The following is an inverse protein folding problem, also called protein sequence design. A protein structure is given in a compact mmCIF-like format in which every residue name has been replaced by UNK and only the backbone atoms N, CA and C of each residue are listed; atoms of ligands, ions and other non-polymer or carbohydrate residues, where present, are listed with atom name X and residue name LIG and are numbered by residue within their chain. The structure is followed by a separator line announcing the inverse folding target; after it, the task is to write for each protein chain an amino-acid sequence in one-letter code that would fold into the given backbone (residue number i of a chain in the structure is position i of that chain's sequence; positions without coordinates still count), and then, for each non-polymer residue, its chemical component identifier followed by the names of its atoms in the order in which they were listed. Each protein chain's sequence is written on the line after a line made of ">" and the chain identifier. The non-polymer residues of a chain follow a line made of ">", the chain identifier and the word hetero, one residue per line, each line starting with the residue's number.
data_IF_245086111427
#
_entry.id   IF_245086111427
#
_cell.length_a   1.000
_cell.length_b   1.000
_cell.length_c   1.000
_cell.angle_alpha   90.00
_cell.angle_beta   90.00
_cell.angle_gamma   90.00
#
_symmetry.space_group_name_H-M   'P 1'
#
loop_
_entity.id
_entity.type
_entity.pdbx_description
1 polymer ?
#
# COMPACT_ATOMS: atom_id res chain seq x y z
N UNK A 1 -11.85 -2.93 3.63
CA UNK A 1 -11.05 -4.44 3.93
C UNK A 1 -9.31 -3.87 3.96
N UNK A 2 -8.97 -2.21 3.54
CA UNK A 2 -8.55 -1.77 3.80
C UNK A 2 -7.70 -2.01 5.47
N UNK A 3 -8.76 -1.22 6.07
CA UNK A 3 -8.30 -1.17 7.89
C UNK A 3 -8.05 -2.14 8.16
N UNK A 4 -8.38 -3.99 7.86
CA UNK A 4 -7.34 -4.63 8.35
C UNK A 4 -5.97 -4.81 8.79
N UNK A 5 -5.29 -4.29 7.18
CA UNK A 5 -3.57 -4.57 7.53
C UNK A 5 -3.44 -4.17 8.72
N UNK A 6 -3.57 -2.49 8.55
CA UNK A 6 -3.18 -1.80 9.73
C UNK A 6 -2.35 -2.41 10.89
N UNK A 7 -3.88 -2.81 12.20
CA UNK A 7 -4.00 -3.36 12.76
C UNK A 7 -3.23 -4.24 13.37
N UNK A 8 -3.38 -5.54 12.11
CA UNK A 8 -2.49 -6.22 12.48
C UNK A 8 -0.74 -6.18 12.09
N UNK A 9 -0.57 -5.45 11.41
CA UNK A 9 1.02 -4.87 11.22
C UNK A 9 1.25 -4.06 13.05
N UNK A 10 0.57 -3.42 13.35
CA UNK A 10 0.79 -2.99 14.45
C UNK A 10 0.71 -3.76 15.85
N UNK A 11 -0.08 -4.92 15.79
CA UNK A 11 0.09 -6.35 16.39
C UNK A 11 1.48 -6.85 16.57
N UNK A 12 2.34 -6.66 15.34
CA UNK A 12 3.19 -7.71 15.33
C UNK A 12 2.47 -8.90 14.73
N UNK A 13 1.82 -8.94 13.96
CA UNK A 13 1.13 -10.66 13.34
C UNK A 13 1.52 -9.66 11.65
N UNK A 14 1.80 -10.92 11.02
CA UNK A 14 1.99 -10.98 9.90
C UNK A 14 0.64 -10.81 8.94
N UNK A 15 0.11 -10.10 8.13
CA UNK A 15 -0.79 -10.39 7.18
C UNK A 15 -0.74 -11.26 6.07
N UNK A 16 -2.15 -12.05 6.07
CA UNK A 16 -2.11 -12.87 5.20
C UNK A 16 -3.31 -12.29 4.66
N UNK A 17 -3.30 -12.23 3.31
CA UNK A 17 -4.26 -11.67 2.24
C UNK A 17 -4.55 -12.91 0.87
N UNK A 18 -5.63 -12.49 0.05
CA UNK A 18 -5.56 -13.63 -0.87
C UNK A 18 -5.47 -12.66 -2.05
N UNK A 19 -4.59 -13.00 -2.67
CA UNK A 19 -3.95 -12.44 -4.11
C UNK A 19 -4.53 -12.97 -5.35
N UNK A 20 -4.63 -12.13 -6.35
CA UNK A 20 -5.06 -12.01 -7.47
C UNK A 20 -4.55 -11.27 -8.41
N UNK A 21 -4.41 -11.50 -9.51
CA UNK A 21 -3.55 -10.56 -10.76
C UNK A 21 -4.45 -9.41 -11.13
N UNK A 22 -4.10 -8.76 -11.54
CA UNK A 22 -4.94 -7.38 -11.86
C UNK A 22 -4.90 -6.81 -13.28
N UNK A 23 -5.53 -6.30 -13.53
CA UNK A 23 -5.65 -5.94 -15.65
C UNK A 23 -4.77 -4.75 -15.67
N UNK A 24 -4.48 -4.07 -14.45
CA UNK A 24 -4.45 -2.63 -14.84
C UNK A 24 -2.48 -2.13 -14.61
N UNK A 25 -2.05 -3.51 -14.11
CA UNK A 25 -0.69 -3.20 -14.31
C UNK A 25 0.07 -4.98 -14.43
N UNK A 26 0.42 -4.77 -15.63
CA UNK A 26 1.04 -6.14 -16.26
C UNK A 26 1.79 -6.35 -15.10
N UNK A 27 1.53 -7.74 -14.39
CA UNK A 27 2.28 -8.87 -12.99
C UNK A 27 1.82 -8.65 -12.10
N UNK A 28 1.32 -7.31 -11.97
CA UNK A 28 0.67 -6.73 -10.68
C UNK A 28 0.02 -7.48 -9.93
N UNK A 29 -0.19 -7.32 -8.58
CA UNK A 29 -1.56 -7.77 -7.23
C UNK A 29 -2.31 -7.66 -7.17
N UNK A 30 -3.53 -7.46 -6.66
CA UNK A 30 -4.69 -7.08 -5.79
C UNK A 30 -4.78 -7.67 -4.62
N UNK A 31 -4.54 -6.89 -3.85
CA UNK A 31 -5.79 -7.65 -2.54
C UNK A 31 -6.75 -7.11 -2.05
N UNK A 32 -7.73 -6.28 -3.18
CA UNK A 32 -8.79 -5.54 -2.92
C UNK A 32 -9.62 -6.25 -4.37
N UNK A 33 -10.98 -7.01 -3.76
CA UNK A 33 -11.66 -7.62 -4.17
C UNK A 33 -12.98 -6.16 -4.50
N UNK A 34 -13.27 -5.06 -5.32
CA UNK A 34 -14.45 -4.75 -5.22
C UNK A 34 -15.84 -5.24 -5.52
N UNK A 35 -16.66 -5.37 -4.69
CA UNK A 35 -17.72 -5.82 -4.51
C UNK A 35 -18.39 -5.04 -5.57
N UNK A 36 -18.52 -4.54 -6.25
CA UNK A 36 -19.22 -3.70 -7.22
C UNK A 36 -18.73 -3.27 -8.96
N UNK A 37 -17.38 -4.30 -8.94
CA UNK A 37 -16.96 -4.07 -10.01
C UNK A 37 -15.96 -5.12 -10.78
N UNK A 38 -16.67 -6.58 -10.78
CA UNK A 38 -15.56 -7.82 -11.06
C UNK A 38 -14.62 -7.63 -12.37
N UNK A 39 -13.42 -7.86 -12.34
CA UNK A 39 -12.57 -7.28 -13.36
C UNK A 39 -12.07 -6.20 -13.48
N UNK A 40 -12.36 -5.06 -12.49
CA UNK A 40 -11.46 -3.89 -12.56
C UNK A 40 -10.48 -3.44 -10.96
N UNK A 41 -9.62 -4.28 -10.77
CA UNK A 41 -8.91 -4.63 -9.67
C UNK A 41 -7.92 -3.63 -9.67
N UNK A 42 -7.92 -2.55 -8.61
CA UNK A 42 -6.72 -2.00 -8.31
C UNK A 42 -5.09 -2.44 -7.96
N UNK A 43 -4.20 -2.37 -7.94
CA UNK A 43 -3.16 -2.94 -7.62
C UNK A 43 -2.64 -2.25 -6.41
N UNK A 44 -1.55 -3.24 -5.76
CA UNK A 44 -1.33 -2.76 -4.70
C UNK A 44 -0.54 -2.12 -4.86
N UNK A 45 -0.05 -1.13 -5.68
CA UNK A 45 0.79 0.01 -5.95
C UNK A 45 -0.38 1.34 -5.63
N UNK A 46 -1.26 1.01 -6.17
CA UNK A 46 -2.66 2.53 -6.15
C UNK A 46 -3.17 2.17 -5.07
N UNK A 47 -3.57 1.57 -3.87
CA UNK A 47 -4.24 1.02 -3.36
C UNK A 47 -3.72 0.76 -1.67
N UNK A 48 -2.25 0.76 -1.43
CA UNK A 48 -1.89 0.94 -0.54
C UNK A 48 -1.09 2.13 -0.02
N UNK A 49 -1.27 3.28 1.01
CA UNK A 49 -0.52 4.25 1.08
C UNK A 49 1.06 3.88 0.91
N UNK A 50 1.82 5.18 0.66
CA UNK A 50 2.89 4.24 0.17
C UNK A 50 3.69 3.67 -0.51
N UNK A 51 2.81 2.88 -0.71
CA UNK A 51 3.27 1.42 -1.49
C UNK A 51 4.25 1.92 -2.72
N UNK A 52 5.73 1.13 -2.78
CA UNK A 52 6.72 1.04 -3.39
C UNK A 52 5.98 1.05 -4.92
N UNK A 53 6.84 2.46 -5.14
CA UNK A 53 6.97 2.83 -6.92
C UNK A 53 6.17 4.21 -7.37
N UNK A 54 5.41 4.25 -5.63
CA UNK A 54 4.39 5.74 -5.95
C UNK A 54 4.90 6.91 -5.92
N UNK A 55 6.44 7.37 -5.15
CA UNK A 55 7.03 8.58 -5.25
C UNK A 55 8.59 8.50 -6.26
N UNK A 56 8.41 7.80 -7.66
CA UNK A 56 9.63 8.25 -8.31
C UNK A 56 10.61 6.91 -7.84
N UNK A 57 10.44 5.97 -7.41
CA UNK A 57 11.20 5.49 -7.01
C UNK A 57 11.96 6.04 -5.15
N UNK A 58 11.47 6.63 -4.78
CA UNK A 58 12.17 7.24 -3.89
C UNK A 58 12.13 5.90 -2.54
N UNK A 59 13.27 5.55 -2.15
CA UNK A 59 12.84 3.92 -1.50
C UNK A 59 13.00 4.48 0.13
N UNK A 60 12.85 5.78 0.85
CA UNK A 60 12.96 6.20 1.63
C UNK A 60 11.54 6.21 2.37
N UNK A 61 11.10 6.36 1.99
CA UNK A 61 9.28 6.97 1.99
C UNK A 61 8.23 5.71 1.09
N UNK A 62 9.06 4.35 0.59
CA UNK A 62 8.42 3.24 0.27
C UNK A 62 8.27 2.28 0.99
N UNK A 63 7.04 1.89 1.09
CA UNK A 63 6.56 0.53 2.12
C UNK A 63 6.36 -0.84 0.68
N UNK A 64 7.26 -1.59 0.99
CA UNK A 64 7.31 -2.44 -0.14
C UNK A 64 6.16 -4.06 0.61
N UNK A 65 5.05 -3.41 0.86
CA UNK A 65 4.09 -4.51 1.33
C UNK A 65 4.06 -5.52 0.99
N UNK A 66 4.81 -6.09 -0.37
CA UNK A 66 4.62 -7.26 -0.27
C UNK A 66 6.32 -8.17 0.00
N UNK A 67 7.22 -8.03 0.37
CA UNK A 67 8.44 -8.30 0.92
C UNK A 67 7.99 -8.99 2.64
N UNK A 68 6.48 -8.54 3.28
CA UNK A 68 6.51 -9.01 4.92
C UNK A 68 4.75 -10.09 4.50
N UNK A 69 3.85 -9.52 3.79
CA UNK A 69 2.45 -9.85 4.21
C UNK A 69 2.64 -11.74 2.76
N UNK A 70 1.90 -12.30 3.61
CA UNK A 70 1.52 -13.94 3.22
C UNK A 70 0.57 -13.70 1.91
N UNK A 71 0.64 -13.74 0.84
CA UNK A 71 -0.02 -13.69 0.03
C UNK A 71 -0.45 -15.38 -0.69
N UNK A 72 -1.75 -15.05 -0.24
CA UNK A 72 -2.56 -16.63 -0.89
C UNK A 72 -3.18 -16.43 -2.35
N UNK A 73 -2.78 -17.12 -3.40
CA UNK A 73 -3.06 -17.26 -4.69
C UNK A 73 -4.51 -17.95 -4.99
N UNK A 74 -5.30 -16.98 -5.26
CA UNK A 74 -7.27 -17.38 -5.81
C UNK A 74 -6.90 -17.88 -6.81
N UNK A 75 -7.50 -19.35 -7.32
CA UNK A 75 -8.10 -19.90 -8.55
C UNK A 75 -9.17 -19.29 -8.59
N UNK A 76 -9.56 -18.73 -10.08
CA UNK A 76 -10.89 -18.76 -10.11
C UNK A 76 -12.23 -18.16 -9.37
N UNK A 77 -11.33 -17.18 -8.28
CA UNK A 77 -11.89 -16.62 -7.44
C UNK A 77 -12.37 -16.98 -6.34
N UNK A 78 -12.29 -18.04 -6.36
CA UNK A 78 -13.04 -19.07 -4.78
C UNK A 78 -12.06 -19.17 -3.73
N UNK A 79 -12.04 -19.19 -2.89
CA UNK A 79 -11.26 -19.05 -1.09
C UNK A 79 -11.07 -20.62 -0.86
N UNK A 80 -10.29 -21.36 -1.62
CA UNK A 80 -9.66 -23.03 -1.27
C UNK A 80 -8.78 -22.60 0.11
N UNK A 81 -9.37 -23.53 1.19
CA UNK A 81 -8.82 -23.68 2.34
C UNK A 81 -7.85 -24.57 2.77
N UNK A 82 -7.99 -25.12 1.69
CA UNK A 82 -6.55 -26.11 1.59
C UNK A 82 -5.33 -25.24 1.19
N UNK A 83 -5.21 -24.22 0.03
CA UNK A 83 -4.17 -24.11 -0.54
C UNK A 83 -3.83 -22.81 0.64
N UNK A 84 -4.84 -21.81 1.59
CA UNK A 84 -4.47 -21.18 2.49
C UNK A 84 -3.42 -22.22 3.53
N UNK A 85 -4.09 -22.82 4.15
CA UNK A 85 -3.41 -23.84 5.50
C UNK A 85 -2.12 -24.14 4.84
N UNK A 86 -1.78 -25.26 3.41
CA UNK A 86 -0.59 -25.39 3.07
C UNK A 86 0.22 -24.17 3.20
N UNK A 87 0.06 -22.99 1.95
CA UNK A 87 0.54 -21.85 1.99
C UNK A 87 1.21 -21.39 3.62
N UNK A 88 0.50 -21.24 4.61
CA UNK A 88 0.62 -20.80 6.16
C UNK A 88 1.63 -22.00 6.80
N UNK A 89 1.50 -23.67 6.43
CA UNK A 89 2.48 -24.45 6.60
C UNK A 89 3.37 -24.14 6.49
N UNK A 90 3.70 -24.05 4.96
CA UNK A 90 4.80 -23.88 4.20
C UNK A 90 5.92 -22.38 4.95
N UNK A 91 4.67 -21.19 5.17
CA UNK A 91 5.55 -20.15 5.91
C UNK A 91 6.07 -20.35 7.52
N UNK A 92 5.29 -21.08 8.39
CA UNK A 92 5.20 -21.53 9.55
C UNK A 92 6.87 -22.72 9.37
N UNK A 93 7.02 -23.53 8.84
CA UNK A 93 7.77 -24.63 8.39
C UNK A 93 9.34 -23.76 8.05
N UNK A 94 9.19 -22.96 7.38
CA UNK A 94 10.17 -21.90 6.99
C UNK A 94 10.69 -21.00 7.86
N UNK A 95 11.49 -20.87 8.86
CA UNK A 95 11.81 -20.06 9.61
C UNK A 95 12.48 -18.97 9.40
N UNK A 96 13.35 -19.15 8.69
CA UNK A 96 14.33 -18.09 7.87
C UNK A 96 13.19 -16.84 7.31
N UNK A 97 12.41 -17.72 6.25
CA UNK A 97 11.38 -16.76 5.53
C UNK A 97 10.54 -15.96 6.57
N UNK A 98 10.14 -16.50 7.57
CA UNK A 98 9.05 -15.79 8.73
C UNK A 98 10.17 -14.55 9.44
N UNK A 99 11.34 -15.02 9.67
CA UNK A 99 12.00 -13.86 10.03
C UNK A 99 12.25 -12.46 9.44
N UNK A 100 12.64 -13.32 7.93
CA UNK A 100 12.34 -12.03 6.79
C UNK A 100 11.51 -11.52 6.51
N UNK A 101 10.25 -11.89 6.74
CA UNK A 101 8.70 -11.07 6.95
C UNK A 101 8.83 -10.50 8.34
N UNK A 102 9.10 -11.27 9.38
CA UNK A 102 8.82 -10.52 10.65
C UNK A 102 9.49 -8.95 10.87
N UNK A 103 11.20 -8.97 10.19
CA UNK A 103 12.02 -7.92 10.25
C UNK A 103 11.94 -6.97 8.90
N UNK A 104 11.66 -7.34 8.05
CA UNK A 104 10.79 -6.08 7.00
C UNK A 104 9.49 -5.54 7.49
N UNK A 105 8.75 -6.29 8.09
CA UNK A 105 7.12 -5.86 8.79
C UNK A 105 7.49 -4.62 10.05
N UNK A 106 8.38 -4.99 10.98
CA UNK A 106 8.70 -4.46 12.15
C UNK A 106 9.72 -2.86 11.52
N UNK A 107 10.76 -3.02 10.49
CA UNK A 107 10.80 -1.83 9.73
C UNK A 107 10.15 -1.10 9.11
N UNK A 108 9.08 -1.92 8.42
CA UNK A 108 7.87 -0.92 7.88
C UNK A 108 6.81 -0.41 9.48
N UNK A 109 6.92 -1.03 10.32
CA UNK A 109 5.82 -0.25 11.24
C UNK A 109 5.62 0.76 11.86
N UNK A 110 7.03 1.57 11.83
CA UNK A 110 7.01 2.69 12.67
C UNK A 110 6.44 3.90 11.42
N UNK A 111 6.54 3.55 10.16
CA UNK A 111 5.20 4.25 9.00
C UNK A 111 3.95 4.08 9.16
N UNK A 112 3.59 3.11 10.07
CA UNK A 112 2.27 3.63 9.99
C UNK A 112 1.72 3.84 11.55
N UNK A 113 2.71 4.45 11.93
CA UNK A 113 2.29 5.03 13.71
C UNK A 113 2.55 6.29 13.29
N UNK A 114 1.52 6.91 14.31
CA UNK A 114 1.47 8.85 14.31
C UNK A 114 2.84 8.70 15.70
N UNK A 115 3.36 9.61 15.27
CA UNK A 115 4.52 9.81 16.34
C UNK A 115 3.50 10.89 17.20
N UNK A 116 3.13 10.22 17.88
CA UNK A 116 2.14 10.68 19.68
C UNK A 116 2.90 11.07 20.83
N UNK A 117 3.91 11.65 20.96
CA UNK A 117 5.32 11.73 21.76
C UNK A 117 6.54 12.57 21.93
N UNK A 118 7.28 12.49 22.80
CA UNK A 118 8.40 13.59 22.82
C UNK A 118 9.48 12.75 21.68
N UNK A 119 9.03 11.67 21.07
CA UNK A 119 9.64 11.01 20.05
C UNK A 119 9.00 11.45 18.51
N UNK A 120 8.01 11.81 18.46
CA UNK A 120 7.45 12.03 17.43
C UNK A 120 8.35 12.80 16.25
N UNK A 121 9.56 12.85 16.22
CA UNK A 121 10.00 13.39 15.71
C UNK A 121 11.38 12.54 15.14
N UNK A 122 11.84 11.35 16.09
CA UNK A 122 12.77 10.61 15.73
C UNK A 122 12.85 9.51 14.66
N UNK A 123 11.64 8.99 14.30
CA UNK A 123 11.18 7.88 13.30
C UNK A 123 10.80 8.54 12.12
N UNK A 124 10.99 8.65 11.04
CA UNK A 124 10.29 8.91 10.22
C UNK A 124 8.76 8.01 9.96
N UNK A 125 8.04 8.63 10.62
CA UNK A 125 6.21 7.79 11.06
C UNK A 125 5.35 8.46 9.60
N UNK A 126 4.11 8.03 10.08
CA UNK A 126 3.13 7.97 8.92
C UNK A 126 3.07 9.66 8.46
N UNK A 127 3.32 10.83 9.45
CA UNK A 127 3.10 11.82 9.42
C UNK A 127 4.27 12.11 8.08
N UNK A 128 5.65 11.80 8.66
CA UNK A 128 6.49 12.31 7.92
C UNK A 128 6.62 11.71 6.29
N UNK A 129 6.12 10.83 6.61
CA UNK A 129 5.34 10.49 5.07
C UNK A 129 4.07 10.81 4.27
N UNK A 130 3.41 11.75 4.76
CA UNK A 130 2.65 12.04 4.35
C UNK A 130 3.26 13.75 3.82
N UNK A 131 3.59 14.13 4.59
CA UNK A 131 4.84 15.29 4.56
C UNK A 131 5.38 14.93 3.02
N UNK A 132 6.21 14.40 2.82
CA UNK A 132 7.28 13.62 1.67
C UNK A 132 6.05 13.48 0.84
N UNK A 133 5.44 12.68 1.02
CA UNK A 133 3.79 12.87 -0.73
C UNK A 133 3.86 13.63 -0.81
N UNK A 134 3.19 15.12 0.03
CA UNK A 134 3.16 16.77 -0.39
C UNK A 134 3.87 16.82 -1.11
N UNK A 135 5.50 17.01 -0.29
CA UNK A 135 6.03 17.77 -0.88
C UNK A 135 6.37 17.21 -2.70
N UNK A 136 6.56 16.06 -2.86
CA UNK A 136 6.91 15.02 -3.82
C UNK A 136 5.52 15.33 -4.90
N UNK A 137 4.23 15.92 -4.36
CA UNK A 137 3.36 16.24 -5.69
C UNK A 137 3.11 17.85 -5.86
N UNK A 138 3.77 18.78 -4.68
CA UNK A 138 3.88 20.26 -5.13
C UNK A 138 5.15 20.20 -6.17
N UNK A 139 6.37 19.58 -5.88
CA UNK A 139 7.51 19.79 -7.15
C UNK A 139 7.81 19.24 -8.22
N UNK A 140 7.33 17.95 -8.29
CA UNK A 140 7.43 16.85 -8.80
C UNK A 140 6.03 16.76 -10.17
N UNK A 141 5.21 17.10 -9.44
CA UNK A 141 3.68 16.16 -10.02
C UNK A 141 2.87 17.94 -10.31
N UNK A 142 2.78 19.06 -9.43
CA UNK A 142 2.34 20.04 -9.93
C UNK A 142 2.76 20.68 -11.24
N UNK A 143 4.52 20.69 -11.50
CA UNK A 143 4.84 21.52 -12.47
C UNK A 143 4.78 20.86 -13.79
N UNK A 144 4.22 19.58 -13.67
CA UNK A 144 4.16 18.74 -14.88
C UNK A 144 2.69 18.78 -15.00
N UNK A 145 2.25 19.25 -14.51
CA UNK A 145 0.13 19.09 -15.06
C UNK A 145 0.35 20.19 -15.34
N UNK A 146 -0.58 19.99 -17.09
CA UNK A 146 -1.50 20.42 -17.97
C UNK A 146 -2.73 20.30 -17.55
N UNK A 147 -3.54 21.61 -16.46
CA UNK A 147 -4.84 20.97 -16.15
C UNK A 147 -5.86 21.11 -17.73
N UNK A 148 -6.41 20.28 -17.61
CA UNK A 148 -7.49 20.19 -19.00
C UNK A 148 -8.39 21.30 -19.30
N UNK A 149 -8.33 21.87 -20.12
CA UNK A 149 -8.55 23.10 -20.30
C UNK A 149 -10.13 24.12 -19.80
N UNK A 150 -11.36 22.49 -19.60
CA UNK A 150 -12.18 22.73 -19.01
C UNK A 150 -12.31 23.34 -17.51
N UNK A 151 -11.61 23.25 -16.78
CA UNK A 151 -11.20 23.90 -15.74
C UNK A 151 -10.76 24.84 -15.60
N UNK A 152 -10.43 25.50 -16.54
CA UNK A 152 -9.73 26.99 -16.79
C UNK A 152 -11.14 28.07 -16.45
N UNK A 153 -11.68 27.67 -17.07
CA UNK A 153 -13.29 28.65 -17.28
C UNK A 153 -14.17 28.81 -16.07
N UNK A 154 -13.86 27.50 -15.19
CA UNK A 154 -14.92 27.68 -14.16
C UNK A 154 -14.08 28.47 -12.43
N UNK A 155 -12.92 28.63 -12.73
CA UNK A 155 -12.09 29.23 -11.42
C UNK A 155 -12.05 30.59 -11.61
N UNK A 156 -12.40 31.09 -13.29
CA UNK A 156 -12.34 32.80 -13.81
C UNK A 156 -13.83 33.19 -13.13
N UNK A 157 -14.70 32.58 -13.11
CA UNK A 157 -15.91 32.73 -12.98
C UNK A 157 -16.22 33.02 -11.73
N UNK A 158 -15.19 32.25 -10.32
CA UNK A 158 -15.68 32.39 -9.33
C UNK A 158 -14.98 33.34 -8.40
N UNK A 159 -13.97 33.80 -9.00
CA UNK A 159 -12.92 35.53 -8.70
C UNK A 159 -13.72 36.43 -9.39
N UNK A 160 -15.01 36.34 -9.89
CA UNK A 160 -15.35 37.81 -10.88
C UNK A 160 -17.18 38.34 -10.26
N UNK A 161 -17.26 36.83 -9.65
CA UNK A 161 -18.39 37.73 -7.97
C UNK A 161 -18.33 38.12 -7.02
#
# INVERSE_FOLDING_TARGET
>A
PVVLSFDVILNGCIPVVLSFDTPRLPGGKSWFLPENQPGDHASVWETYPFAKGQYGGNQDFEVDYESFVVQIPLKDETINMSSMMQTMEAILSNKEELRRRQRNMMDCALSFTYGMGPDAHRYNDAFSHILAALYHYQHEILPTYDPPKARRQKLGQVVAA
#
